data_IF_203898723792
#
_entry.id   IF_203898723792
#
_cell.length_a   1.000
_cell.length_b   1.000
_cell.length_c   1.000
_cell.angle_alpha   90.00
_cell.angle_beta   90.00
_cell.angle_gamma   90.00
#
_symmetry.space_group_name_H-M   'P 1'
#
loop_
_entity.id
_entity.type
_entity.pdbx_description
1 polymer ?
#
# COMPACT_ATOMS: atom_id res chain seq x y z
N UNK A 1 -12.95 15.11 -8.68
CA UNK A 1 -11.96 14.83 -7.75
C UNK A 1 -11.11 15.86 -7.80
N UNK A 2 -9.98 16.95 -6.47
CA UNK A 2 -9.79 18.27 -6.61
C UNK A 2 -8.14 17.38 -7.24
N UNK A 3 -7.61 18.44 -7.76
CA UNK A 3 -6.57 18.63 -8.67
C UNK A 3 -5.27 18.35 -8.25
N UNK A 4 -5.33 17.13 -7.13
CA UNK A 4 -4.09 16.44 -6.86
C UNK A 4 -3.90 15.13 -6.38
N UNK A 5 -2.81 14.40 -6.41
CA UNK A 5 -2.51 12.89 -6.29
C UNK A 5 -3.27 12.81 -4.77
N UNK A 6 -4.07 12.09 -4.63
CA UNK A 6 -4.54 11.11 -3.50
C UNK A 6 -4.41 9.83 -2.79
N UNK A 7 -4.46 9.19 -1.71
CA UNK A 7 -4.06 8.26 -0.97
C UNK A 7 -5.98 7.70 -0.85
N UNK A 8 -5.80 6.42 -1.27
CA UNK A 8 -6.95 5.86 -1.43
C UNK A 8 -6.69 4.34 -0.25
N UNK A 9 -7.23 4.19 0.24
CA UNK A 9 -7.62 2.61 1.53
C UNK A 9 -8.80 1.80 1.46
N UNK A 10 -8.83 0.50 1.64
CA UNK A 10 -10.03 -0.26 1.92
C UNK A 10 -10.54 0.48 3.41
N UNK A 11 -9.47 0.51 4.51
CA UNK A 11 -10.16 0.90 6.14
C UNK A 11 -9.68 1.59 6.58
N UNK A 12 -9.01 2.18 7.47
CA UNK A 12 -7.70 2.81 8.84
C UNK A 12 -8.32 2.20 10.53
N UNK A 13 -7.20 1.99 10.44
CA UNK A 13 -7.10 1.22 12.36
C UNK A 13 -7.42 2.77 13.04
N UNK A 14 -6.70 3.97 12.75
CA UNK A 14 -6.89 4.96 13.70
C UNK A 14 -6.72 6.38 12.77
N UNK A 15 -6.77 7.69 12.81
CA UNK A 15 -6.26 8.52 12.28
C UNK A 15 -4.61 8.78 12.02
N UNK A 16 -4.38 8.43 13.09
CA UNK A 16 -2.46 8.28 12.70
C UNK A 16 -1.88 7.05 12.19
N UNK A 17 -2.94 6.34 11.10
CA UNK A 17 -2.66 5.59 10.42
C UNK A 17 -3.48 5.38 9.52
N UNK A 18 -3.75 6.42 8.35
CA UNK A 18 -4.41 7.25 7.51
C UNK A 18 -3.39 6.35 6.01
N UNK A 19 -4.06 6.69 5.07
CA UNK A 19 -3.49 6.19 4.13
C UNK A 19 -2.33 6.92 3.37
N UNK A 20 -2.50 8.47 3.72
CA UNK A 20 -1.54 9.62 2.97
C UNK A 20 -0.03 9.10 3.56
N UNK A 21 -0.09 8.44 5.25
CA UNK A 21 1.54 7.89 5.70
C UNK A 21 2.34 7.15 4.89
N UNK A 22 1.39 6.11 3.97
CA UNK A 22 2.29 5.36 2.87
C UNK A 22 2.83 6.02 1.89
N UNK A 23 2.98 7.22 1.73
CA UNK A 23 3.21 8.22 0.54
C UNK A 23 3.87 9.27 0.82
N UNK A 24 3.66 9.68 2.01
CA UNK A 24 4.98 10.44 2.99
C UNK A 24 6.12 10.55 2.67
N UNK A 25 6.66 9.36 2.41
CA UNK A 25 8.04 9.25 2.40
C UNK A 25 9.13 9.18 3.71
N UNK A 26 8.08 8.61 4.46
CA UNK A 26 8.70 8.82 6.21
C UNK A 26 8.24 7.54 6.55
N UNK A 27 9.66 6.62 6.71
CA UNK A 27 9.52 5.02 7.12
C UNK A 27 8.91 4.42 8.80
N UNK A 28 8.59 5.87 9.27
CA UNK A 28 8.48 5.56 10.90
C UNK A 28 6.81 6.01 10.62
N UNK A 29 6.28 6.52 9.98
CA UNK A 29 4.47 6.32 9.56
C UNK A 29 4.13 5.37 8.86
N UNK A 30 3.16 5.10 8.78
CA UNK A 30 2.53 4.35 7.82
C UNK A 30 0.55 3.69 7.56
N UNK A 31 0.41 2.99 6.35
CA UNK A 31 -0.90 2.82 7.05
C UNK A 31 -1.09 1.62 7.29
N UNK A 32 -1.78 1.44 8.18
CA UNK A 32 -2.40 -0.12 8.94
C UNK A 32 -4.16 0.00 8.87
N UNK A 33 -4.93 -0.78 8.04
CA UNK A 33 -6.35 -1.52 8.06
C UNK A 33 -6.74 -1.53 9.22
N UNK A 34 -7.85 -1.56 9.27
CA UNK A 34 -8.92 -1.49 10.43
C UNK A 34 -8.70 -3.02 11.40
N UNK A 35 -8.50 -3.61 10.31
CA UNK A 35 -8.46 -5.36 10.92
C UNK A 35 -7.59 -6.13 9.92
N UNK A 36 -7.47 -7.81 9.81
CA UNK A 36 -7.01 -8.52 8.88
C UNK A 36 -8.14 -9.36 8.59
N UNK A 37 -9.71 -9.10 9.02
CA UNK A 37 -10.77 -9.55 8.90
C UNK A 37 -12.04 -8.92 8.20
N UNK A 38 -12.53 -8.50 6.80
CA UNK A 38 -12.41 -9.99 5.55
C UNK A 38 -10.80 -9.57 5.27
N UNK A 39 -10.01 -10.39 4.96
CA UNK A 39 -9.04 -10.38 3.60
C UNK A 39 -9.36 -9.63 2.49
N UNK A 40 -8.02 -9.42 2.21
CA UNK A 40 -8.12 -8.24 0.54
C UNK A 40 -8.43 -6.75 1.28
N UNK A 41 -7.69 -6.29 2.18
CA UNK A 41 -7.62 -4.95 2.46
C UNK A 41 -6.44 -4.02 1.42
N UNK A 42 -6.99 -3.07 1.23
CA UNK A 42 -6.21 -2.09 0.07
C UNK A 42 -5.72 -0.70 0.11
N UNK A 43 -4.75 -0.41 -0.44
CA UNK A 43 -4.14 0.41 0.10
C UNK A 43 -3.66 1.15 -1.89
N UNK A 44 -4.29 2.17 -2.12
CA UNK A 44 -4.09 2.72 -2.75
C UNK A 44 -3.57 4.34 -3.79
N UNK A 45 -2.54 5.23 -4.56
CA UNK A 45 -2.67 6.23 -5.01
C UNK A 45 -3.38 6.58 -6.43
N UNK A 46 -3.97 7.61 -6.25
CA UNK A 46 -4.41 8.51 -7.36
C UNK A 46 -3.73 9.76 -7.55
N UNK A 47 -3.65 8.87 -8.51
CA UNK A 47 -2.40 10.47 -9.72
C UNK A 47 -2.86 11.67 -10.23
N UNK A 48 -2.68 12.74 -10.38
CA UNK A 48 -3.38 13.92 -10.89
C UNK A 48 -2.96 13.77 -12.07
N UNK A 49 -2.61 13.26 -12.93
CA UNK A 49 -2.76 12.65 -14.54
C UNK A 49 -2.54 11.27 -14.74
N UNK A 50 -2.94 11.28 -16.06
CA UNK A 50 -2.50 9.32 -16.37
C UNK A 50 -0.79 9.30 -16.15
N UNK A 51 -0.54 7.82 -15.69
CA UNK A 51 0.23 7.56 -15.67
C UNK A 51 1.11 5.89 -15.48
N UNK A 52 1.81 5.90 -16.16
CA UNK A 52 2.56 3.91 -16.29
C UNK A 52 3.42 3.95 -15.34
N UNK A 53 3.02 3.11 -14.29
CA UNK A 53 3.62 2.91 -13.36
C UNK A 53 3.84 1.27 -13.55
N UNK A 54 5.55 1.73 -13.60
CA UNK A 54 6.74 0.50 -13.89
C UNK A 54 6.93 -0.06 -12.84
N UNK A 55 6.85 0.15 -11.60
CA UNK A 55 6.99 -0.40 -10.23
C UNK A 55 6.42 0.35 -9.37
N UNK A 56 6.17 -0.82 -8.32
CA UNK A 56 6.19 -0.42 -6.55
C UNK A 56 6.74 -0.91 -5.83
N UNK A 57 7.30 0.48 -4.69
CA UNK A 57 8.08 -0.26 -3.89
C UNK A 57 7.03 -0.31 -2.43
N UNK A 58 7.49 -0.94 -1.69
CA UNK A 58 6.35 -1.04 -0.26
C UNK A 58 7.74 -1.20 0.70
N UNK A 59 7.60 -0.39 1.57
CA UNK A 59 8.64 -0.07 2.72
C UNK A 59 7.87 -0.91 3.89
N UNK A 60 8.54 -1.84 4.97
CA UNK A 60 8.37 -1.92 6.31
C UNK A 60 8.86 -1.34 7.44
N UNK A 61 8.07 -0.40 8.29
CA UNK A 61 7.86 0.40 8.56
C UNK A 61 9.26 0.31 9.77
N UNK A 62 10.04 1.36 10.02
CA UNK A 62 11.44 1.17 10.40
C UNK A 62 11.32 0.97 12.74
N UNK A 63 10.44 1.42 12.70
CA UNK A 63 10.13 0.82 14.39
C UNK A 63 9.09 -0.41 14.74
N UNK A 64 9.07 -1.12 15.83
CA UNK A 64 7.84 -1.75 16.16
C UNK A 64 7.20 -0.78 17.12
N UNK A 65 6.25 -0.04 16.68
CA UNK A 65 5.14 0.65 17.53
C UNK A 65 4.19 -0.18 18.12
N UNK A 66 4.23 -0.61 19.42
CA UNK A 66 2.94 -1.26 19.77
C UNK A 66 1.79 -2.08 19.24
N UNK A 67 1.76 -2.18 18.34
CA UNK A 67 1.35 -3.30 17.55
C UNK A 67 1.87 -3.81 15.91
N UNK A 68 2.95 -3.45 15.46
CA UNK A 68 3.66 -3.84 14.55
C UNK A 68 4.73 -4.71 14.65
N UNK A 69 4.54 -5.89 13.84
CA UNK A 69 5.85 -6.83 14.21
C UNK A 69 5.84 -7.35 12.75
N UNK A 70 7.29 -8.11 12.96
CA UNK A 70 8.37 -8.08 11.94
C UNK A 70 7.45 -9.23 10.74
N UNK A 71 6.08 -9.26 10.59
CA UNK A 71 5.59 -10.09 9.92
C UNK A 71 3.94 -9.83 9.80
N UNK A 72 4.03 -8.43 8.93
CA UNK A 72 2.64 -7.93 8.85
C UNK A 72 2.88 -6.92 7.76
N UNK A 73 4.08 -7.68 6.84
CA UNK A 73 4.53 -7.57 5.42
C UNK A 73 3.42 -8.06 4.01
N UNK A 74 2.89 -7.58 3.52
CA UNK A 74 2.10 -8.84 2.21
C UNK A 74 3.07 -9.76 2.32
N UNK A 75 2.55 -10.90 2.64
CA UNK A 75 2.67 -12.01 2.09
C UNK A 75 2.43 -12.46 0.20
N UNK A 76 1.40 -12.17 0.51
CA UNK A 76 0.58 -12.26 -1.37
C UNK A 76 0.34 -10.83 -1.59
N UNK A 77 -0.06 -10.37 -2.71
CA UNK A 77 -1.04 -9.02 -2.82
C UNK A 77 -0.70 -9.32 -4.66
N UNK A 78 -1.55 -8.38 -5.12
CA UNK A 78 -2.30 -8.27 -6.35
C UNK A 78 -1.76 -6.21 -6.61
N UNK A 79 -1.01 -5.68 -7.37
CA UNK A 79 -1.46 -4.96 -8.15
C UNK A 79 -2.35 -4.27 -9.07
N UNK A 80 -3.25 -3.29 -8.94
CA UNK A 80 -4.79 -3.11 -9.66
C UNK A 80 -4.41 -1.56 -10.23
N UNK A 81 -5.06 -1.24 -11.18
CA UNK A 81 -5.08 -0.51 -11.83
C UNK A 81 -6.63 -0.07 -12.30
N UNK A 82 -7.46 1.29 -12.19
CA UNK A 82 -8.47 1.80 -12.80
C UNK A 82 -8.28 2.99 -13.60
N UNK A 83 -8.60 3.23 -14.89
CA UNK A 83 -9.03 4.36 -15.60
C UNK A 83 -9.97 5.07 -15.80
N UNK A 84 -10.83 4.63 -14.75
CA UNK A 84 -12.28 4.94 -14.61
C UNK A 84 -12.61 5.66 -13.34
N UNK A 85 -11.94 6.19 -12.79
CA UNK A 85 -11.74 6.39 -11.12
C UNK A 85 -12.38 5.66 -10.28
N UNK A 86 -12.17 4.12 -10.03
CA UNK A 86 -12.18 3.54 -9.62
C UNK A 86 -13.80 2.97 -9.32
N UNK A 87 -14.51 2.96 -10.48
CA UNK A 87 -15.33 2.04 -10.86
C UNK A 87 -14.84 0.38 -11.47
N UNK A 88 -14.11 0.54 -12.15
CA UNK A 88 -13.48 -1.00 -12.47
C UNK A 88 -11.92 -1.28 -12.43
N UNK A 89 -11.72 -2.39 -11.91
CA UNK A 89 -10.25 -2.37 -11.62
C UNK A 89 -9.25 -3.72 -12.08
N UNK A 90 -8.31 -3.17 -12.90
CA UNK A 90 -7.75 -4.52 -13.98
C UNK A 90 -6.61 -4.73 -13.25
N UNK A 91 -6.56 -6.13 -12.86
CA UNK A 91 -4.72 -6.42 -11.86
C UNK A 91 -3.59 -6.88 -13.14
N UNK A 92 -3.02 -6.22 -12.64
CA UNK A 92 -1.66 -6.35 -14.08
C UNK A 92 -0.56 -7.10 -13.32
N UNK A 93 -0.53 -7.11 -11.67
CA UNK A 93 0.55 -8.05 -11.52
C UNK A 93 0.06 -8.57 -10.29
N UNK A 94 0.32 -9.72 -9.61
CA UNK A 94 0.14 -10.96 -8.40
C UNK A 94 1.54 -11.19 -7.71
N UNK A 95 1.62 -10.50 -7.20
CA UNK A 95 3.11 -11.43 -6.29
C UNK A 95 2.51 -12.40 -5.04
N UNK A 96 3.40 -13.46 -4.80
CA UNK A 96 2.82 -14.36 -3.80
C UNK A 96 4.13 -14.60 -3.10
N UNK A 97 3.90 -15.46 -2.11
CA UNK A 97 5.57 -16.36 -1.45
C UNK A 97 6.42 -15.38 -1.02
N UNK A 98 5.88 -14.08 -0.29
CA UNK A 98 6.70 -12.83 -0.11
C UNK A 98 7.66 -13.28 0.99
N UNK A 99 9.00 -13.38 1.06
CA UNK A 99 10.06 -13.84 1.83
C UNK A 99 9.25 -12.49 3.61
N UNK A 100 9.31 -12.89 4.61
CA UNK A 100 9.32 -11.81 5.68
C UNK A 100 10.66 -10.86 5.29
N UNK A 101 10.34 -9.72 5.81
CA UNK A 101 10.72 -8.47 5.61
C UNK A 101 11.53 -7.95 6.99
N UNK A 102 12.73 -7.47 6.72
CA UNK A 102 13.19 -6.49 8.19
C UNK A 102 12.94 -4.93 8.40
N UNK A 103 12.66 -4.69 9.67
CA UNK A 103 12.14 -3.39 9.78
C UNK A 103 13.03 -2.01 9.22
N UNK A 104 12.34 -1.32 8.74
CA UNK A 104 12.88 -0.24 7.54
C UNK A 104 13.20 -1.28 5.96
N UNK A 105 12.94 -2.46 5.80
CA UNK A 105 13.44 -3.26 4.20
C UNK A 105 12.02 -2.37 3.49
N UNK A 106 13.28 -1.89 2.03
CA UNK A 106 12.50 -1.46 1.11
C UNK A 106 12.20 -3.10 0.15
N UNK A 107 11.16 -3.48 -0.15
CA UNK A 107 11.09 -4.28 -1.41
C UNK A 107 10.81 -3.35 -2.81
N UNK A 108 10.88 -3.68 -3.83
CA UNK A 108 10.99 -3.06 -5.07
C UNK A 108 10.11 -4.02 -5.92
N UNK A 109 9.26 -4.20 -6.23
CA UNK A 109 8.32 -5.00 -7.35
C UNK A 109 8.02 -4.57 -8.49
N UNK A 110 8.21 -5.43 -9.69
CA UNK A 110 8.26 -4.10 -11.14
C UNK A 110 6.75 -4.80 -11.51
N UNK A 111 6.78 -3.94 -12.20
CA UNK A 111 5.26 -4.56 -13.07
C UNK A 111 5.38 -4.16 -14.20
N UNK A 112 5.13 -5.97 -15.05
CA UNK A 112 5.04 -6.10 -16.18
C UNK A 112 3.82 -4.69 -17.14
#
# INVERSE_FOLDING_TARGET
MADGSYALKSSEYSTTYGAAKAFDGNASTGWSSAGVTPAGQWLGHGFASKVDVAEVAITMKSTADGGFRVNQMPKNFRVQFSDDLGFSWTTKATFTDNPPWVFGETKVFAIP
#
